data_IF_113564307523
#
_entry.id   IF_113564307523
#
_cell.length_a   1.000
_cell.length_b   1.000
_cell.length_c   1.000
_cell.angle_alpha   90.00
_cell.angle_beta   90.00
_cell.angle_gamma   90.00
#
_symmetry.space_group_name_H-M   'P 1'
#
loop_
_entity.id
_entity.type
_entity.pdbx_description
1 polymer ?
#
# COMPACT_ATOMS: atom_id res chain seq x y z
N UNK A 1 -83.47 13.12 -44.20
CA UNK A 1 -82.71 12.38 -45.27
C UNK A 1 -81.03 12.46 -44.87
N UNK A 2 -80.99 10.70 -44.81
CA UNK A 2 -79.69 10.51 -44.60
C UNK A 2 -79.16 9.96 -45.63
N UNK A 3 -77.44 10.38 -45.50
CA UNK A 3 -76.98 9.77 -46.32
C UNK A 3 -75.17 8.96 -45.54
N UNK A 4 -75.54 8.11 -45.48
CA UNK A 4 -74.58 7.05 -44.64
C UNK A 4 -73.25 6.94 -45.98
N UNK A 5 -72.20 7.48 -45.57
CA UNK A 5 -70.99 7.04 -46.24
C UNK A 5 -70.00 6.15 -45.77
N UNK A 6 -69.95 5.16 -46.37
CA UNK A 6 -69.21 4.05 -46.39
C UNK A 6 -67.48 4.11 -46.16
N UNK A 7 -66.65 4.34 -45.21
CA UNK A 7 -65.35 4.32 -45.05
C UNK A 7 -64.67 3.00 -45.58
N UNK A 8 -63.70 2.77 -46.36
CA UNK A 8 -63.48 1.41 -46.75
C UNK A 8 -62.10 1.47 -45.65
N UNK A 9 -61.47 0.24 -45.61
CA UNK A 9 -60.39 0.11 -44.65
C UNK A 9 -59.67 -0.46 -45.52
N UNK A 10 -57.87 0.22 -45.38
CA UNK A 10 -57.03 0.41 -46.06
C UNK A 10 -56.02 -0.52 -44.85
N UNK A 11 -55.44 -1.76 -45.62
CA UNK A 11 -54.51 -2.70 -45.18
C UNK A 11 -53.30 -2.27 -45.04
N UNK A 12 -52.98 -2.13 -43.89
CA UNK A 12 -51.08 -1.40 -44.42
C UNK A 12 -50.58 -3.21 -43.57
N UNK A 13 -49.66 -3.62 -44.61
CA UNK A 13 -49.02 -4.52 -43.40
C UNK A 13 -47.97 -4.38 -42.80
N UNK A 14 -48.06 -4.54 -41.41
CA UNK A 14 -46.92 -4.62 -40.49
C UNK A 14 -45.33 -4.87 -40.55
N UNK A 15 -44.70 -4.31 -41.19
CA UNK A 15 -43.00 -4.44 -40.93
C UNK A 15 -42.92 -5.08 -40.00
N UNK A 16 -42.48 -6.43 -39.61
CA UNK A 16 -41.65 -6.56 -38.10
C UNK A 16 -40.33 -6.43 -38.07
N UNK A 17 -39.84 -5.55 -37.85
CA UNK A 17 -38.83 -4.76 -37.43
C UNK A 17 -37.81 -5.90 -36.23
N UNK A 18 -37.76 -6.86 -36.38
CA UNK A 18 -36.23 -7.46 -35.20
C UNK A 18 -35.70 -7.21 -35.33
N UNK A 19 -35.32 -6.29 -33.85
CA UNK A 19 -34.26 -5.58 -33.54
C UNK A 19 -33.73 -7.09 -32.26
N UNK A 20 -32.71 -7.50 -33.45
CA UNK A 20 -31.76 -8.20 -32.42
C UNK A 20 -31.00 -7.24 -31.66
N UNK A 21 -31.47 -7.30 -30.11
CA UNK A 21 -30.56 -6.89 -29.22
C UNK A 21 -28.95 -7.70 -28.81
N UNK A 22 -28.06 -7.06 -29.71
CA UNK A 22 -26.58 -7.44 -29.58
C UNK A 22 -26.51 -7.09 -28.09
N UNK A 23 -27.08 -8.16 -27.29
CA UNK A 23 -26.07 -8.09 -25.69
C UNK A 23 -25.07 -8.26 -25.90
N UNK A 24 -24.12 -6.85 -26.14
CA UNK A 24 -23.02 -6.95 -25.24
C UNK A 24 -22.70 -7.80 -24.07
N UNK A 25 -22.09 -8.97 -24.44
CA UNK A 25 -21.56 -10.15 -22.78
C UNK A 25 -20.25 -8.85 -22.36
N UNK A 26 -20.47 -7.70 -21.76
CA UNK A 26 -19.48 -7.44 -20.62
C UNK A 26 -18.86 -8.74 -19.81
N UNK A 27 -17.37 -8.48 -20.57
CA UNK A 27 -16.72 -9.97 -20.14
C UNK A 27 -16.45 -9.38 -18.82
N UNK A 28 -17.02 -9.43 -17.94
CA UNK A 28 -16.35 -9.63 -16.10
C UNK A 28 -15.01 -10.22 -16.67
N UNK A 29 -14.16 -9.75 -16.46
CA UNK A 29 -12.53 -10.08 -16.55
C UNK A 29 -12.41 -11.08 -15.30
N UNK A 30 -12.63 -12.53 -15.31
CA UNK A 30 -12.42 -13.17 -14.36
C UNK A 30 -11.09 -12.86 -13.67
N UNK A 31 -11.60 -11.88 -11.99
CA UNK A 31 -10.84 -11.15 -10.84
C UNK A 31 -10.28 -12.33 -10.62
N UNK A 32 -9.04 -12.53 -10.97
CA UNK A 32 -8.37 -13.35 -10.53
C UNK A 32 -7.90 -13.53 -9.17
N UNK A 33 -8.42 -14.11 -8.42
CA UNK A 33 -8.18 -14.88 -6.55
C UNK A 33 -7.44 -14.74 -6.33
N UNK A 34 -6.30 -13.67 -5.04
CA UNK A 34 -5.34 -14.08 -4.25
C UNK A 34 -5.08 -15.56 -4.47
N UNK A 35 -3.93 -15.76 -4.76
CA UNK A 35 -3.01 -17.45 -4.40
C UNK A 35 -3.71 -17.65 -2.99
N UNK A 36 -3.98 -19.07 -2.72
CA UNK A 36 -4.32 -19.23 -1.63
C UNK A 36 -3.60 -19.06 -0.54
N UNK A 37 -2.53 -18.68 -0.54
CA UNK A 37 -1.21 -18.77 0.74
C UNK A 37 -1.39 -16.80 0.96
N UNK A 38 -2.24 -16.25 -0.08
CA UNK A 38 -1.91 -14.79 0.06
C UNK A 38 -3.44 -14.36 1.23
N UNK A 39 -3.13 -13.70 2.07
CA UNK A 39 -4.37 -12.97 2.75
C UNK A 39 -4.37 -11.26 2.86
N UNK A 40 -5.04 -11.28 2.04
CA UNK A 40 -5.18 -9.40 2.10
C UNK A 40 -6.76 -9.07 2.58
N UNK A 41 -7.12 -8.40 3.63
CA UNK A 41 -8.32 -8.37 4.46
C UNK A 41 -8.47 -6.97 5.29
N UNK A 42 -9.35 -6.42 5.18
CA UNK A 42 -9.51 -5.52 6.57
C UNK A 42 -10.69 -5.90 7.45
N UNK A 43 -9.83 -5.69 8.93
CA UNK A 43 -10.37 -6.05 9.95
C UNK A 43 -10.06 -4.90 11.07
N UNK A 44 -10.39 -4.81 12.11
CA UNK A 44 -10.27 -4.35 13.44
C UNK A 44 -8.79 -4.93 13.80
N UNK A 45 -8.26 -3.96 14.51
CA UNK A 45 -6.97 -4.32 15.05
C UNK A 45 -7.29 -4.77 16.70
N UNK A 46 -6.91 -6.14 17.09
CA UNK A 46 -6.92 -6.09 18.43
C UNK A 46 -5.59 -6.43 18.99
N UNK A 47 -5.39 -5.89 20.21
CA UNK A 47 -4.42 -5.67 21.08
C UNK A 47 -4.68 -6.95 22.18
N UNK A 48 -3.84 -8.06 22.32
CA UNK A 48 -3.45 -8.99 23.05
C UNK A 48 -2.20 -8.74 24.01
N UNK A 49 -2.82 -8.64 25.70
CA UNK A 49 -1.63 -7.88 26.13
C UNK A 49 -1.00 -9.17 26.54
N UNK A 50 1.02 -9.19 27.32
CA UNK A 50 1.59 -10.29 27.62
C UNK A 50 2.29 -9.91 28.49
N UNK A 51 3.17 -10.57 28.98
CA UNK A 51 4.11 -10.57 30.21
C UNK A 51 4.73 -8.99 30.00
N UNK A 52 5.09 -8.98 28.55
CA UNK A 52 6.69 -7.98 28.27
C UNK A 52 6.19 -7.06 27.06
N UNK A 53 5.59 -7.25 26.17
CA UNK A 53 4.99 -6.46 25.29
C UNK A 53 4.23 -6.86 24.05
N UNK A 54 2.91 -5.82 24.33
CA UNK A 54 1.44 -6.29 23.82
C UNK A 54 1.68 -7.27 22.17
N UNK A 55 0.87 -8.03 21.90
CA UNK A 55 0.93 -8.58 20.54
C UNK A 55 -0.43 -7.51 19.65
N UNK A 56 0.07 -7.56 18.70
CA UNK A 56 -1.44 -7.29 17.76
C UNK A 56 -1.84 -8.57 16.67
N UNK A 57 -3.21 -8.35 16.63
CA UNK A 57 -3.79 -9.27 16.23
C UNK A 57 -4.95 -8.80 15.43
N UNK A 58 -5.35 -9.74 14.18
CA UNK A 58 -6.68 -9.44 13.59
C UNK A 58 -7.70 -10.45 13.41
N UNK A 59 -9.06 -10.79 13.56
CA UNK A 59 -9.54 -11.66 12.39
C UNK A 59 -10.40 -11.57 11.61
N UNK A 60 -10.30 -12.52 10.68
CA UNK A 60 -10.85 -12.74 9.19
C UNK A 60 -11.03 -14.07 9.22
N UNK A 61 -12.35 -14.47 8.97
CA UNK A 61 -12.99 -15.89 8.15
C UNK A 61 -12.77 -16.73 9.41
N UNK A 62 -12.89 -16.09 10.70
CA UNK A 62 -12.84 -17.16 12.22
C UNK A 62 -11.63 -17.86 12.32
N UNK A 63 -10.55 -16.80 11.91
CA UNK A 63 -9.25 -17.01 11.92
C UNK A 63 -8.73 -15.77 12.81
N UNK A 64 -7.51 -15.74 13.55
CA UNK A 64 -6.63 -15.45 14.35
C UNK A 64 -5.60 -15.02 13.64
N UNK A 65 -5.16 -13.76 13.09
CA UNK A 65 -4.01 -13.31 12.56
C UNK A 65 -3.23 -12.82 13.38
N UNK A 66 -1.42 -13.11 13.33
CA UNK A 66 -0.70 -12.40 13.88
C UNK A 66 -0.13 -11.28 13.28
N UNK A 67 -0.67 -9.53 13.89
CA UNK A 67 0.04 -8.61 12.77
C UNK A 67 1.49 -8.18 13.27
N UNK A 68 1.71 -8.19 14.24
CA UNK A 68 3.12 -7.94 14.50
C UNK A 68 3.15 -7.84 16.50
N UNK A 69 4.61 -7.31 17.07
CA UNK A 69 4.60 -6.89 18.45
C UNK A 69 5.34 -5.31 18.61
N UNK A 70 4.94 -4.64 19.25
CA UNK A 70 5.51 -3.15 19.66
C UNK A 70 6.80 -2.94 20.16
N UNK A 71 8.11 -2.82 19.29
CA UNK A 71 9.40 -3.23 19.18
C UNK A 71 9.57 -1.16 19.32
N UNK A 72 11.13 -1.31 19.66
CA UNK A 72 11.76 -0.34 19.28
C UNK A 72 12.04 -0.28 17.69
N UNK A 73 11.97 -1.20 16.89
CA UNK A 73 12.98 -1.33 15.89
C UNK A 73 12.22 -0.46 14.64
N UNK A 74 12.55 0.34 14.17
CA UNK A 74 12.34 1.10 12.73
C UNK A 74 12.01 -0.08 11.89
N UNK A 75 10.64 0.12 11.19
CA UNK A 75 10.28 -0.45 10.18
C UNK A 75 8.80 -0.80 10.67
N UNK A 76 8.12 -0.90 11.82
CA UNK A 76 6.67 -1.63 11.86
C UNK A 76 6.45 -0.53 13.07
N UNK A 77 5.13 0.05 12.46
CA UNK A 77 4.17 0.92 13.45
C UNK A 77 3.19 -0.14 14.15
N UNK A 78 3.10 -0.06 14.90
CA UNK A 78 1.45 -0.56 15.41
C UNK A 78 0.28 0.16 15.21
N UNK A 79 -0.70 -0.79 14.69
CA UNK A 79 -2.33 -0.20 13.83
C UNK A 79 -2.92 0.95 15.18
N UNK A 80 -3.61 1.50 14.92
CA UNK A 80 -4.37 2.12 16.22
C UNK A 80 -5.63 1.74 16.41
N UNK A 81 -5.92 1.87 17.61
CA UNK A 81 -7.27 1.40 17.85
C UNK A 81 -8.39 2.55 17.74
N UNK A 82 -9.23 2.28 16.92
CA UNK A 82 -10.97 2.89 16.74
C UNK A 82 -10.37 3.34 15.28
N UNK A 83 -9.51 2.54 14.68
CA UNK A 83 -9.36 2.42 13.16
C UNK A 83 -9.44 0.83 12.31
N UNK A 84 -9.89 1.04 11.09
CA UNK A 84 -9.82 -0.36 10.51
C UNK A 84 -8.45 -0.02 10.30
N UNK A 85 -8.23 -1.30 9.86
CA UNK A 85 -6.54 -1.76 8.74
C UNK A 85 -7.04 -2.77 8.15
N UNK A 86 -6.49 -2.34 7.18
CA UNK A 86 -5.77 -3.29 5.73
C UNK A 86 -4.66 -3.87 6.03
N UNK A 87 -5.11 -5.44 6.38
CA UNK A 87 -3.73 -6.20 6.47
C UNK A 87 -3.11 -7.26 4.94
N UNK A 88 -2.22 -7.18 4.50
CA UNK A 88 -1.66 -7.54 3.46
C UNK A 88 -0.44 -8.87 3.63
N UNK A 89 -0.50 -9.82 3.85
CA UNK A 89 0.74 -10.65 3.51
C UNK A 89 0.61 -12.18 3.62
N UNK A 90 1.82 -13.06 3.51
CA UNK A 90 1.32 -14.50 3.06
C UNK A 90 1.49 -15.27 4.27
N UNK A 91 0.97 -15.96 4.30
CA UNK A 91 0.76 -17.34 5.26
C UNK A 91 2.35 -17.63 5.83
N UNK A 92 2.77 -17.19 6.99
CA UNK A 92 4.20 -17.66 7.04
C UNK A 92 4.40 -19.11 7.61
N UNK A 93 4.68 -20.04 7.49
CA UNK A 93 4.99 -21.25 8.07
C UNK A 93 5.43 -21.32 9.83
N UNK A 94 5.22 -21.73 10.38
CA UNK A 94 5.35 -22.65 11.71
C UNK A 94 3.95 -22.24 13.31
N UNK A 95 4.38 -22.11 14.33
CA UNK A 95 3.54 -22.27 15.72
C UNK A 95 2.41 -20.63 15.30
N UNK A 96 1.22 -20.86 15.81
CA UNK A 96 0.90 -19.48 15.97
C UNK A 96 1.06 -18.48 17.33
N UNK A 97 1.71 -17.70 17.05
CA UNK A 97 2.32 -16.55 17.82
C UNK A 97 0.84 -15.65 18.40
N UNK A 98 0.89 -15.78 19.69
CA UNK A 98 -0.57 -15.07 20.40
C UNK A 98 -1.68 -15.71 20.00
N UNK A 99 -1.76 -16.57 19.88
CA UNK A 99 -3.08 -17.22 19.47
C UNK A 99 -3.28 -17.31 17.53
N UNK A 100 -2.80 -16.48 17.10
CA UNK A 100 -2.66 -15.54 15.93
C UNK A 100 -1.60 -16.45 14.63
N UNK A 101 -2.53 -16.90 13.50
CA UNK A 101 -1.35 -17.37 11.91
C UNK A 101 -0.75 -16.07 11.91
N UNK A 102 0.47 -16.76 11.72
CA UNK A 102 1.69 -15.34 11.59
C UNK A 102 1.57 -15.33 9.96
N UNK A 103 1.81 -14.29 9.45
CA UNK A 103 1.86 -13.17 7.98
C UNK A 103 3.20 -13.04 8.37
N UNK A 104 3.30 -12.62 6.34
CA UNK A 104 4.89 -12.29 6.43
C UNK A 104 4.47 -11.25 5.05
N UNK A 105 4.92 -10.13 5.30
CA UNK A 105 5.02 -9.28 3.59
C UNK A 105 6.31 -9.87 2.77
N UNK A 106 5.91 -10.37 1.67
CA UNK A 106 6.92 -10.74 1.00
C UNK A 106 7.70 -9.53 0.53
N UNK A 107 8.51 -9.36 1.14
CA UNK A 107 9.90 -8.27 0.94
C UNK A 107 11.05 -9.50 0.18
N UNK A 108 11.65 -9.60 -0.78
CA UNK A 108 12.99 -10.76 -0.97
C UNK A 108 14.09 -10.04 0.26
N UNK A 109 13.44 -8.48 0.88
CA UNK A 109 14.92 -8.38 1.95
C UNK A 109 14.45 -8.48 3.43
N UNK A 110 13.73 -9.58 3.08
CA UNK A 110 13.52 -9.64 4.85
C UNK A 110 14.06 -9.88 6.22
N UNK A 111 14.40 -8.85 6.68
CA UNK A 111 14.94 -8.57 8.09
C UNK A 111 13.93 -9.49 9.11
N UNK A 112 14.42 -10.34 9.41
CA UNK A 112 13.71 -10.77 10.82
C UNK A 112 13.00 -9.43 11.75
N UNK A 113 12.24 -9.50 12.16
CA UNK A 113 11.77 -8.97 13.40
C UNK A 113 12.66 -8.96 14.14
N UNK A 114 13.08 -7.82 15.38
CA UNK A 114 13.29 -7.36 16.27
C UNK A 114 12.69 -8.29 16.98
N UNK A 115 12.03 -8.98 17.45
CA UNK A 115 11.26 -9.77 18.59
C UNK A 115 11.52 -11.42 18.59
N UNK A 116 11.39 -12.23 19.70
CA UNK A 116 11.45 -13.54 19.74
C UNK A 116 9.84 -13.99 20.26
N UNK A 117 9.60 -15.13 19.79
CA UNK A 117 8.76 -15.66 21.10
C UNK A 117 9.30 -16.81 21.04
N UNK A 118 8.77 -17.89 22.37
CA UNK A 118 9.52 -18.56 22.49
C UNK A 118 10.87 -19.27 22.41
N UNK A 119 11.97 -17.82 22.62
CA UNK A 119 13.55 -17.82 22.03
C UNK A 119 13.25 -17.98 20.13
N UNK A 120 12.63 -17.89 19.79
CA UNK A 120 12.44 -18.00 18.23
C UNK A 120 12.38 -16.26 17.17
N UNK A 121 13.02 -16.45 16.24
CA UNK A 121 13.00 -15.04 15.97
C UNK A 121 11.33 -15.37 15.02
N UNK A 122 11.15 -13.75 15.51
CA UNK A 122 9.39 -13.69 14.75
C UNK A 122 9.64 -13.04 13.30
N UNK A 123 8.61 -14.08 12.43
CA UNK A 123 8.48 -13.17 11.17
C UNK A 123 8.55 -12.25 10.68
N UNK A 124 9.53 -11.36 9.27
CA UNK A 124 8.54 -10.19 9.35
C UNK A 124 7.52 -9.97 9.43
N UNK A 125 7.01 -9.00 9.80
CA UNK A 125 5.30 -8.82 10.08
C UNK A 125 4.60 -8.80 8.81
N UNK A 126 3.53 -8.56 8.32
CA UNK A 126 2.49 -8.36 6.84
C UNK A 126 2.92 -6.57 7.03
N UNK A 127 2.08 -6.68 5.84
CA UNK A 127 1.99 -4.91 5.68
C UNK A 127 0.63 -4.88 6.07
N UNK A 128 0.50 -3.25 7.14
CA UNK A 128 -1.05 -3.36 7.65
C UNK A 128 -0.70 -1.45 7.90
N UNK A 129 -1.95 -1.30 7.35
CA UNK A 129 -2.09 0.18 6.38
C UNK A 129 -3.45 0.45 7.35
N UNK A 130 -3.47 1.43 8.10
CA UNK A 130 -4.33 2.29 9.07
C UNK A 130 -5.37 3.11 8.02
N UNK A 131 -6.57 3.16 7.92
CA UNK A 131 -7.58 3.61 7.58
C UNK A 131 -7.31 4.89 8.30
N UNK A 132 -7.87 5.97 7.41
CA UNK A 132 -8.14 7.52 7.76
C UNK A 132 -9.33 7.68 8.78
N UNK A 133 -10.40 6.65 8.14
CA UNK A 133 -11.84 7.01 8.91
C UNK A 133 -11.40 6.16 10.36
N UNK A 134 -12.52 7.11 11.15
CA UNK A 134 -12.66 6.24 12.48
C UNK A 134 -13.41 5.26 12.72
N UNK A 135 -13.24 4.35 13.17
CA UNK A 135 -14.18 3.16 13.43
C UNK A 135 -14.32 2.70 15.02
N UNK A 136 -15.33 3.36 15.43
CA UNK A 136 -15.52 3.30 17.17
C UNK A 136 -15.64 1.69 17.52
N UNK A 137 -15.56 0.90 16.46
CA UNK A 137 -15.89 -0.92 17.09
C UNK A 137 -14.44 -1.29 17.14
N UNK A 138 -13.71 -0.31 16.57
CA UNK A 138 -12.17 -1.10 16.19
C UNK A 138 -11.39 -0.87 17.80
N UNK A 139 -11.77 -1.39 18.74
CA UNK A 139 -11.33 -0.61 20.29
C UNK A 139 -10.74 -1.74 21.21
N UNK A 140 -10.58 -3.29 20.61
CA UNK A 140 -10.24 -4.59 21.10
C UNK A 140 -9.05 -4.47 21.95
N UNK A 141 -9.29 -4.60 23.29
CA UNK A 141 -8.44 -5.00 24.08
C UNK A 141 -8.63 -5.96 24.86
N UNK A 142 -7.57 -6.90 25.05
CA UNK A 142 -7.88 -8.55 25.48
C UNK A 142 -6.83 -8.25 26.80
N UNK A 143 -7.51 -8.77 28.14
CA UNK A 143 -6.27 -8.77 29.22
C UNK A 143 -5.20 -10.04 28.64
N UNK A 144 -3.87 -9.89 29.57
CA UNK A 144 -2.84 -10.68 29.48
C UNK A 144 -2.87 -12.04 29.45
N UNK A 145 -2.82 -13.27 28.78
CA UNK A 145 -2.44 -14.48 28.88
C UNK A 145 -1.03 -14.64 28.93
N UNK A 146 -0.83 -15.43 29.86
CA UNK A 146 -0.09 -15.91 30.60
C UNK A 146 0.61 -17.21 29.54
N UNK A 147 -0.08 -17.48 28.79
CA UNK A 147 0.91 -18.74 27.45
C UNK A 147 1.20 -18.12 26.69
N UNK A 148 1.25 -16.46 26.44
CA UNK A 148 1.81 -15.61 25.42
C UNK A 148 2.96 -15.01 25.84
N UNK A 149 4.25 -15.60 25.72
CA UNK A 149 5.81 -14.43 26.57
C UNK A 149 6.49 -13.98 25.06
N UNK A 150 6.66 -12.95 24.97
CA UNK A 150 6.68 -12.00 23.74
C UNK A 150 8.02 -11.53 24.54
N UNK A 151 9.32 -11.65 23.89
CA UNK A 151 10.07 -10.70 24.51
C UNK A 151 10.57 -9.91 23.08
N UNK A 152 10.58 -8.73 23.71
CA UNK A 152 11.44 -7.18 22.65
C UNK A 152 12.54 -7.31 22.74
N UNK A 153 13.32 -6.80 21.37
CA UNK A 153 14.50 -6.53 21.78
C UNK A 153 14.78 -5.05 22.31
N UNK A 154 15.39 -5.23 23.80
CA UNK A 154 15.43 -4.71 24.61
C UNK A 154 16.60 -3.63 23.63
N UNK A 155 16.05 -2.05 23.57
CA UNK A 155 16.73 -1.33 22.51
C UNK A 155 18.10 -1.34 23.29
N UNK A 156 19.00 -0.34 22.71
CA UNK A 156 20.39 0.10 23.55
C UNK A 156 20.50 0.94 24.56
N UNK A 157 20.95 0.02 25.42
CA UNK A 157 20.01 0.67 27.33
C UNK A 157 20.62 2.32 26.87
N UNK A 158 20.27 3.15 27.79
CA UNK A 158 20.50 4.60 27.80
C UNK A 158 21.92 5.01 27.92
N UNK A 159 23.09 4.02 28.21
CA UNK A 159 24.69 4.20 27.91
C UNK A 159 25.21 4.24 26.89
N UNK A 160 24.27 3.41 25.93
CA UNK A 160 24.73 3.52 24.40
C UNK A 160 24.43 4.46 23.74
N UNK A 161 23.38 5.53 23.96
CA UNK A 161 23.26 6.91 23.20
C UNK A 161 24.36 7.72 23.38
N UNK A 162 25.05 7.92 24.01
CA UNK A 162 26.39 8.84 23.96
C UNK A 162 27.06 8.33 23.01
N UNK A 163 26.80 7.13 22.63
CA UNK A 163 28.17 7.21 21.33
C UNK A 163 27.46 7.45 20.08
N UNK A 164 26.51 7.75 19.75
CA UNK A 164 25.29 7.91 18.42
C UNK A 164 25.75 9.38 18.35
N UNK A 165 26.05 10.05 18.60
CA UNK A 165 26.77 11.34 17.93
C UNK A 165 28.31 10.83 16.66
N UNK A 166 27.90 9.82 15.97
CA UNK A 166 28.76 9.38 15.24
C UNK A 166 28.45 10.77 14.17
N UNK A 167 29.76 11.02 13.84
CA UNK A 167 29.54 11.97 12.83
C UNK A 167 29.11 11.32 11.18
N UNK A 168 27.88 11.34 11.13
CA UNK A 168 27.56 10.98 9.69
C UNK A 168 28.59 10.83 8.96
N UNK A 169 29.03 10.02 8.24
CA UNK A 169 30.01 10.14 6.79
C UNK A 169 29.26 10.84 5.77
N UNK A 170 30.33 12.01 5.53
CA UNK A 170 29.93 12.63 4.41
C UNK A 170 28.93 12.28 3.48
N UNK A 171 27.68 12.81 2.53
CA UNK A 171 27.05 12.15 1.86
C UNK A 171 27.90 11.45 0.67
N UNK A 172 27.58 10.29 0.47
CA UNK A 172 28.13 10.15 -0.83
C UNK A 172 28.14 10.97 -1.96
N UNK A 173 29.69 11.10 -2.99
CA UNK A 173 29.43 12.03 -4.09
C UNK A 173 28.81 11.60 -5.10
N UNK A 174 27.96 12.52 -5.61
CA UNK A 174 26.67 12.14 -6.98
C UNK A 174 27.64 11.15 -7.80
N UNK A 175 26.77 10.21 -8.45
CA UNK A 175 26.84 9.22 -9.07
C UNK A 175 28.22 9.96 -10.30
N UNK A 176 28.74 9.51 -10.87
CA UNK A 176 28.98 9.76 -11.73
C UNK A 176 28.09 9.25 -13.37
N UNK A 177 27.84 9.93 -14.40
CA UNK A 177 27.28 9.76 -15.25
C UNK A 177 27.89 9.86 -16.86
N UNK A 178 27.63 8.39 -17.56
CA UNK A 178 28.09 8.50 -18.60
C UNK A 178 27.71 8.94 -19.23
N UNK A 179 28.09 9.91 -20.28
CA UNK A 179 27.69 10.62 -21.48
C UNK A 179 27.12 10.02 -23.26
N UNK A 180 26.28 9.71 -23.89
CA UNK A 180 25.21 11.21 -23.45
C UNK A 180 24.18 10.45 -22.49
N UNK A 181 23.67 11.51 -21.63
CA UNK A 181 22.63 11.25 -21.01
C UNK A 181 21.39 11.27 -21.24
N UNK A 182 21.16 10.11 -20.53
CA UNK A 182 19.58 9.48 -20.84
C UNK A 182 18.25 9.75 -19.98
N UNK A 183 17.14 10.00 -20.33
CA UNK A 183 15.94 10.18 -19.38
C UNK A 183 15.99 8.96 -18.51
N UNK A 184 15.69 9.15 -17.33
CA UNK A 184 15.79 8.13 -16.34
C UNK A 184 14.48 8.54 -15.53
N UNK A 185 14.33 7.35 -14.99
CA UNK A 185 12.36 7.30 -14.32
C UNK A 185 13.01 6.20 -12.40
N UNK A 186 12.75 6.88 -11.95
CA UNK A 186 12.97 6.82 -10.31
C UNK A 186 10.66 6.07 -9.83
N UNK A 187 11.27 4.99 -9.00
CA UNK A 187 9.58 5.32 -8.49
C UNK A 187 9.77 5.49 -6.41
N UNK A 188 8.55 5.53 -6.15
CA UNK A 188 8.47 5.63 -4.90
C UNK A 188 7.67 4.96 -4.75
N UNK A 189 6.99 4.13 -3.69
CA UNK A 189 6.11 3.02 -3.16
C UNK A 189 5.72 3.91 -1.78
N UNK A 190 4.37 3.15 -1.46
CA UNK A 190 3.55 3.83 -0.50
C UNK A 190 2.91 2.61 0.04
N UNK A 191 2.37 2.91 1.56
CA UNK A 191 1.44 1.50 1.70
C UNK A 191 -0.08 2.61 1.37
N UNK A 192 -1.29 1.56 1.65
CA UNK A 192 -2.43 1.71 1.29
C UNK A 192 -2.53 2.90 1.67
N UNK A 193 -3.71 3.84 1.09
CA UNK A 193 -3.94 5.35 1.78
C UNK A 193 -2.71 6.22 2.41
N UNK A 194 -1.75 5.97 1.90
CA UNK A 194 -0.64 7.14 2.72
C UNK A 194 -0.21 7.99 1.40
N UNK A 195 0.10 8.98 1.77
CA UNK A 195 1.12 9.82 0.93
C UNK A 195 2.32 10.05 1.16
N UNK A 196 2.97 9.53 2.12
CA UNK A 196 4.29 9.10 3.11
C UNK A 196 4.87 8.18 2.03
N UNK A 197 5.56 7.86 1.08
CA UNK A 197 6.90 7.28 0.75
C UNK A 197 7.64 6.39 1.65
N UNK A 198 7.15 4.94 1.19
CA UNK A 198 7.95 3.65 2.23
C UNK A 198 9.12 3.86 2.30
N UNK A 199 9.72 4.60 1.03
CA UNK A 199 11.59 4.15 0.65
C UNK A 199 11.64 5.56 0.32
N UNK A 200 12.15 6.60 1.07
CA UNK A 200 12.66 8.01 0.59
C UNK A 200 14.11 8.12 -0.24
N UNK A 201 14.74 7.08 -0.62
CA UNK A 201 15.62 6.84 -0.63
C UNK A 201 15.82 7.04 -2.05
N UNK A 202 15.10 6.33 -2.80
CA UNK A 202 14.96 6.74 -4.54
C UNK A 202 14.77 8.05 -5.06
N UNK A 203 13.90 9.22 -3.86
CA UNK A 203 13.76 10.16 -4.14
C UNK A 203 15.38 11.44 -4.03
N UNK A 204 16.36 10.83 -3.23
CA UNK A 204 17.48 10.76 -2.85
C UNK A 204 18.55 10.71 -4.43
N UNK A 205 18.10 9.79 -4.82
CA UNK A 205 18.61 9.02 -6.22
C UNK A 205 18.04 9.87 -7.25
N UNK A 206 17.07 10.05 -7.58
CA UNK A 206 16.59 10.97 -8.35
C UNK A 206 16.88 12.48 -8.71
N UNK A 207 17.16 13.18 -7.19
CA UNK A 207 17.63 14.18 -7.18
C UNK A 207 19.37 14.43 -7.23
N UNK A 208 20.09 13.34 -6.83
CA UNK A 208 21.63 13.20 -7.28
C UNK A 208 21.98 13.20 -8.68
N UNK A 209 21.04 12.08 -9.33
CA UNK A 209 20.85 12.09 -11.21
C UNK A 209 20.88 13.03 -11.43
N UNK A 210 19.52 14.10 -10.81
CA UNK A 210 19.50 15.29 -11.65
C UNK A 210 20.13 16.61 -11.65
N UNK A 211 21.22 16.16 -10.65
CA UNK A 211 21.74 17.08 -10.41
C UNK A 211 22.87 16.47 -11.04
N UNK A 212 23.69 15.61 -11.10
CA UNK A 212 24.40 14.58 -12.19
C UNK A 212 24.57 15.49 -13.56
N UNK A 213 23.39 15.32 -13.87
CA UNK A 213 22.95 15.66 -15.99
C UNK A 213 22.46 16.74 -16.13
N UNK A 214 22.35 18.01 -14.83
CA UNK A 214 22.25 19.38 -15.07
C UNK A 214 20.21 19.19 -15.28
N UNK A 215 19.69 18.26 -15.07
CA UNK A 215 18.42 17.70 -15.63
C UNK A 215 17.60 19.20 -15.89
N UNK A 216 17.13 19.30 -17.08
CA UNK A 216 16.17 20.35 -17.70
C UNK A 216 14.64 20.30 -16.93
N UNK A 217 14.14 19.09 -16.81
CA UNK A 217 12.71 18.67 -16.33
C UNK A 217 12.81 17.46 -15.08
N UNK A 218 12.01 17.47 -14.35
CA UNK A 218 11.37 16.58 -13.56
C UNK A 218 9.89 16.29 -13.93
N UNK A 219 9.16 15.18 -14.55
CA UNK A 219 7.93 15.15 -14.38
C UNK A 219 7.50 14.23 -13.02
N UNK A 220 6.79 14.13 -12.63
CA UNK A 220 6.02 13.58 -10.94
C UNK A 220 4.56 13.11 -11.64
N UNK A 221 4.95 11.98 -11.67
CA UNK A 221 3.41 11.62 -12.02
C UNK A 221 2.69 10.63 -10.49
N UNK A 222 1.94 10.79 -9.70
CA UNK A 222 1.49 9.52 -9.01
C UNK A 222 0.26 9.56 -9.23
N UNK A 223 0.45 8.54 -8.37
CA UNK A 223 -0.98 6.76 -8.77
C UNK A 223 -1.84 6.97 -7.92
N UNK A 224 -3.29 6.11 -8.05
CA UNK A 224 -4.24 5.67 -7.30
C UNK A 224 -4.02 4.36 -7.50
N UNK A 225 -4.12 3.84 -5.85
CA UNK A 225 -3.78 2.23 -6.19
C UNK A 225 -5.37 1.39 -5.49
N UNK A 226 -5.54 -0.15 -5.70
CA UNK A 226 -6.76 -0.53 -5.13
C UNK A 226 -5.67 -2.02 -4.61
N UNK A 227 -6.90 -2.36 -3.69
CA UNK A 227 -6.20 -3.95 -3.49
C UNK A 227 -7.49 -5.37 -3.89
N UNK A 228 -7.21 -6.42 -4.33
CA UNK A 228 -8.06 -7.61 -4.45
C UNK A 228 -8.17 -7.86 -3.07
N UNK A 229 -8.90 -8.07 -2.36
CA UNK A 229 -9.20 -8.85 -0.82
C UNK A 229 -9.42 -9.79 -1.01
N UNK A 230 -8.88 -11.28 -0.29
CA UNK A 230 -9.30 -12.25 0.14
C UNK A 230 -10.87 -12.93 -0.36
N UNK A 231 -11.41 -11.91 0.02
CA UNK A 231 -12.99 -12.30 -0.14
C UNK A 231 -13.29 -12.03 -1.37
N UNK A 232 -12.13 -11.56 -3.02
CA UNK A 232 -12.91 -11.57 -4.09
C UNK A 232 -13.37 -9.73 -4.24
N UNK A 233 -13.42 -9.10 -2.88
CA UNK A 233 -13.53 -7.80 -3.12
C UNK A 233 -12.94 -6.84 -3.67
N UNK A 234 -12.89 -5.51 -3.90
CA UNK A 234 -11.54 -4.91 -4.28
C UNK A 234 -12.03 -3.15 -3.63
N UNK A 235 -11.23 -3.24 -2.64
CA UNK A 235 -10.85 -1.72 -1.86
C UNK A 235 -9.97 -1.00 -2.38
N UNK A 236 -10.31 -0.21 -2.67
CA UNK A 236 -10.15 1.27 -3.52
C UNK A 236 -9.17 2.63 -2.42
N UNK A 237 -8.07 3.01 -2.81
CA UNK A 237 -7.60 4.10 -1.83
C UNK A 237 -8.71 5.15 -2.19
N UNK A 238 -8.39 6.58 -1.34
CA UNK A 238 -9.18 7.55 -0.92
C UNK A 238 -8.98 8.20 -2.39
N UNK A 239 -9.79 8.81 -2.78
CA UNK A 239 -9.95 9.78 -3.94
C UNK A 239 -9.11 10.95 -3.76
N UNK A 240 -8.17 11.40 -4.54
CA UNK A 240 -7.16 12.56 -4.43
C UNK A 240 -5.63 11.71 -4.03
N UNK A 241 -5.78 10.90 -3.68
CA UNK A 241 -4.34 9.92 -2.79
C UNK A 241 -3.23 10.42 -3.64
N UNK A 242 -3.58 10.27 -5.15
CA UNK A 242 -2.56 10.15 -6.76
C UNK A 242 -1.78 11.53 -6.80
N UNK A 243 -2.76 12.39 -6.65
CA UNK A 243 -2.43 13.70 -6.39
C UNK A 243 -1.73 14.20 -4.91
N UNK A 244 -2.26 13.69 -4.04
CA UNK A 244 -1.52 13.92 -2.36
C UNK A 244 0.22 13.54 -2.37
N UNK A 245 0.27 12.26 -3.62
CA UNK A 245 1.79 11.45 -3.51
C UNK A 245 2.29 12.45 -4.55
N UNK A 246 2.11 13.15 -5.74
CA UNK A 246 2.90 13.99 -6.61
C UNK A 246 2.81 15.29 -5.99
N UNK A 247 2.01 15.99 -5.37
CA UNK A 247 2.59 16.78 -4.59
C UNK A 247 3.21 17.08 -3.22
N UNK A 248 3.54 15.45 -2.21
CA UNK A 248 4.07 15.00 -1.45
C UNK A 248 6.10 14.97 -2.11
N UNK A 249 6.35 14.54 -3.25
CA UNK A 249 7.34 14.05 -3.80
C UNK A 249 7.66 15.26 -4.66
N UNK A 250 6.94 16.33 -4.82
CA UNK A 250 7.21 17.53 -5.43
C UNK A 250 8.30 18.21 -3.94
N UNK A 251 7.42 18.13 -3.04
CA UNK A 251 8.08 18.80 -1.66
C UNK A 251 9.13 17.83 -1.49
N UNK A 252 9.10 16.58 -1.19
CA UNK A 252 10.06 16.26 -0.94
C UNK A 252 11.80 16.25 -1.92
N UNK A 253 11.59 16.43 -3.16
CA UNK A 253 12.69 16.29 -4.39
C UNK A 253 13.34 17.89 -3.97
N UNK A 254 12.60 18.61 -4.07
CA UNK A 254 13.11 20.02 -3.44
C UNK A 254 14.13 20.47 -2.59
N UNK A 255 13.30 19.23 -1.30
CA UNK A 255 14.14 19.67 0.26
C UNK A 255 15.70 18.86 0.25
N UNK A 256 15.87 17.89 -0.81
CA UNK A 256 16.00 17.27 -1.11
C UNK A 256 17.65 17.70 -2.21
N UNK A 257 17.21 19.05 -2.34
CA UNK A 257 18.09 20.00 -3.60
C UNK A 257 18.05 19.65 -4.82
N UNK A 258 16.83 19.10 -5.25
CA UNK A 258 16.45 19.46 -7.01
C UNK A 258 16.87 21.09 -7.50
N UNK A 259 17.17 21.25 -8.39
CA UNK A 259 18.50 22.42 -9.09
C UNK A 259 16.68 23.15 -9.33
N UNK A 260 17.23 24.14 -8.47
CA UNK A 260 16.31 25.39 -9.55
C UNK A 260 16.20 25.69 -10.63
N UNK A 261 16.75 25.33 -11.55
CA UNK A 261 17.05 25.40 -13.22
C UNK A 261 16.29 24.69 -13.60
N UNK A 262 15.76 23.41 -12.40
CA UNK A 262 14.53 22.31 -13.41
C UNK A 262 13.28 22.41 -13.57
N UNK A 263 12.55 22.28 -14.13
CA UNK A 263 11.35 22.41 -14.87
C UNK A 263 10.88 21.21 -14.12
N UNK A 264 9.39 21.41 -12.55
CA UNK A 264 8.91 20.80 -12.28
C UNK A 264 7.62 20.84 -12.44
N UNK A 265 7.00 19.41 -12.92
CA UNK A 265 5.98 19.32 -13.32
C UNK A 265 5.36 18.21 -12.54
N UNK A 266 3.95 18.62 -12.12
CA UNK A 266 3.39 17.60 -11.41
C UNK A 266 2.09 16.69 -12.50
N UNK A 267 2.14 15.47 -12.52
CA UNK A 267 0.49 14.76 -12.69
C UNK A 267 0.22 13.79 -12.20
N UNK A 268 -0.91 13.46 -11.97
CA UNK A 268 -1.64 12.33 -11.51
C UNK A 268 -2.80 11.51 -12.16
N UNK A 269 -2.99 10.31 -11.31
CA UNK A 269 -3.90 9.26 -12.04
C UNK A 269 -4.67 8.83 -11.00
N UNK A 270 -6.07 9.25 -11.01
CA UNK A 270 -7.03 8.20 -10.58
C UNK A 270 -7.81 7.62 -10.45
N UNK A 271 -7.60 6.91 -11.41
CA UNK A 271 -7.76 5.53 -12.25
C UNK A 271 -7.33 4.52 -10.85
N UNK A 272 -8.12 3.88 -10.50
CA UNK A 272 -7.09 2.64 -9.44
C UNK A 272 -6.86 1.61 -10.26
N UNK A 273 -6.19 0.88 -9.80
CA UNK A 273 -4.96 -0.25 -11.13
C UNK A 273 -5.10 -1.07 -9.76
N UNK A 274 -5.64 -2.28 -9.52
CA UNK A 274 -5.95 -3.39 -8.44
C UNK A 274 -4.62 -3.85 -8.46
N UNK A 275 -3.84 -4.18 -7.20
CA UNK A 275 -2.90 -4.58 -7.20
C UNK A 275 -2.99 -5.05 -5.82
N UNK A 276 -1.80 -5.50 -4.97
CA UNK A 276 -1.59 -5.78 -3.21
C UNK A 276 -0.41 -5.61 -3.25
N UNK A 277 0.28 -4.98 -1.79
CA UNK A 277 1.21 -4.90 -1.48
C UNK A 277 2.35 -5.99 -1.17
N UNK A 278 1.77 -7.06 -1.10
CA UNK A 278 2.60 -8.26 -0.98
C UNK A 278 2.90 -9.01 -2.26
N UNK A 279 1.76 -9.08 -3.37
CA UNK A 279 2.73 -9.58 -5.20
C UNK A 279 3.04 -8.40 -5.87
N UNK A 280 2.66 -6.79 -5.71
CA UNK A 280 2.89 -6.16 -6.41
C UNK A 280 2.76 -4.27 -5.57
N UNK A 281 3.46 -4.50 -4.93
CA UNK A 281 3.53 -2.92 -4.42
C UNK A 281 3.85 -1.99 -5.09
N UNK A 282 4.26 -2.25 -6.35
CA UNK A 282 4.87 -1.00 -7.13
C UNK A 282 3.20 0.02 -7.76
N UNK A 283 2.49 -0.65 -8.05
CA UNK A 283 0.88 0.24 -8.33
C UNK A 283 0.63 0.85 -7.95
N UNK A 284 0.94 1.06 -6.21
CA UNK A 284 0.72 2.31 -4.92
C UNK A 284 2.23 3.11 -5.45
N UNK A 285 2.43 4.31 -5.93
CA UNK A 285 3.59 4.33 -6.61
C UNK A 285 3.47 6.52 -7.11
N UNK A 286 5.03 7.09 -6.77
CA UNK A 286 4.92 8.02 -8.07
C UNK A 286 6.11 7.70 -8.83
N UNK A 287 6.09 7.96 -9.87
CA UNK A 287 7.23 8.37 -10.64
C UNK A 287 8.14 9.37 -10.92
N UNK A 288 8.82 9.63 -10.65
CA UNK A 288 9.60 10.91 -11.36
C UNK A 288 10.67 10.38 -12.18
N UNK A 289 9.94 11.02 -13.42
CA UNK A 289 10.92 11.25 -15.08
C UNK A 289 12.24 12.43 -14.73
N UNK A 290 13.10 12.05 -15.16
CA UNK A 290 14.03 13.52 -15.39
C UNK A 290 14.82 13.45 -16.59
N UNK A 291 14.69 14.05 -17.21
CA UNK A 291 15.12 14.59 -18.67
C UNK A 291 16.41 15.76 -18.58
N UNK A 292 17.48 14.97 -18.92
CA UNK A 292 18.84 15.84 -19.22
C UNK A 292 18.54 17.08 -20.09
#
# INVERSE_FOLDING_TARGET
>A
MSARRIRRWSTHPALLLCFTAAMAAHGDSERKRPPSEVRNFIACPIIQDTDTVPCWLAEYGGELYFLGIQTDSAGWSPPWLGHRVLVEGKLAPGPRICGGIALTASSPTGAPSSGTSDGRPLPEPPLVSVSRELDASCRTLWPADPRFHIIGRRGPGPNTAASAFRKFPPPPAPPQVARPYQPRTFTLTYDFDSELASRQIEALKAVQYAQAVQAKELTIVGYRGATLLSDGTVTREIPAIGRLRAQEAATMVRRLGLPGSTILTTKWSETPEPADGVTDASRRRTTLLITP
#
